data_IF_410608344918
#
_entry.id   IF_410608344918
#
_cell.length_a   1.000
_cell.length_b   1.000
_cell.length_c   1.000
_cell.angle_alpha   90.00
_cell.angle_beta   90.00
_cell.angle_gamma   90.00
#
_symmetry.space_group_name_H-M   'P 1'
#
loop_
_entity.id
_entity.type
_entity.pdbx_description
1 polymer ?
#
# COMPACT_ATOMS: atom_id res chain seq x y z
N UNK A 1 17.08 8.60 -28.82
CA UNK A 1 18.23 7.25 -28.74
C UNK A 1 18.51 7.67 -26.90
N UNK A 2 17.65 6.91 -26.25
CA UNK A 2 18.29 6.34 -24.82
C UNK A 2 17.69 5.34 -24.63
N UNK A 3 18.37 4.03 -24.63
CA UNK A 3 18.70 2.68 -24.25
C UNK A 3 17.76 2.47 -22.62
N UNK A 4 17.01 1.83 -22.28
CA UNK A 4 16.66 1.65 -21.27
C UNK A 4 16.70 0.34 -20.54
N UNK A 5 17.74 -0.73 -20.16
CA UNK A 5 17.46 -2.21 -20.56
C UNK A 5 16.43 -2.23 -19.17
N UNK A 6 15.31 -3.46 -20.06
CA UNK A 6 14.18 -3.67 -18.69
C UNK A 6 14.85 -5.01 -18.62
N UNK A 7 15.82 -5.38 -17.50
CA UNK A 7 15.68 -6.49 -16.73
C UNK A 7 15.54 -6.95 -15.26
N UNK A 8 15.53 -5.87 -14.27
CA UNK A 8 14.81 -6.04 -13.24
C UNK A 8 13.13 -5.96 -12.96
N UNK A 9 12.48 -6.80 -12.67
CA UNK A 9 11.36 -6.19 -11.70
C UNK A 9 11.38 -5.01 -10.93
N UNK A 10 11.00 -3.98 -10.99
CA UNK A 10 10.94 -2.64 -10.00
C UNK A 10 10.59 -3.38 -8.29
N UNK A 11 11.37 -3.58 -7.71
CA UNK A 11 11.09 -4.47 -6.28
C UNK A 11 10.77 -3.20 -5.17
N UNK A 12 10.06 -2.63 -4.65
CA UNK A 12 9.90 -1.36 -3.64
C UNK A 12 10.51 -2.71 -2.28
N UNK A 13 11.65 -2.14 -1.70
CA UNK A 13 12.08 -2.85 -0.06
C UNK A 13 11.54 -2.28 1.04
N UNK A 14 10.93 -3.14 1.55
CA UNK A 14 10.80 -2.32 3.13
C UNK A 14 11.96 -3.47 3.96
N UNK A 15 12.36 -3.05 5.10
CA UNK A 15 13.09 -3.46 6.19
C UNK A 15 12.25 -3.37 7.72
N UNK A 16 12.39 -4.70 8.24
CA UNK A 16 11.53 -4.93 9.18
C UNK A 16 12.29 -4.63 10.16
N UNK A 17 13.02 -4.11 11.77
CA UNK A 17 13.66 -4.48 12.42
C UNK A 17 13.11 -4.10 13.87
N UNK A 18 13.71 -4.97 14.48
CA UNK A 18 13.47 -4.81 15.65
C UNK A 18 14.44 -4.05 16.69
N UNK A 19 13.93 -2.88 17.33
CA UNK A 19 15.19 -1.92 17.49
C UNK A 19 15.67 -2.07 19.01
N UNK A 20 15.70 -3.16 19.26
CA UNK A 20 16.66 -3.87 20.99
C UNK A 20 17.60 -4.59 19.69
N UNK A 21 17.56 -5.26 19.25
CA UNK A 21 18.20 -6.38 18.71
C UNK A 21 19.18 -5.49 17.43
N UNK A 22 18.90 -3.77 16.41
CA UNK A 22 19.56 -3.72 15.85
C UNK A 22 19.73 -3.70 14.36
N UNK A 23 20.61 -3.49 13.43
CA UNK A 23 20.47 -3.86 12.01
C UNK A 23 21.04 -5.54 11.97
N UNK A 24 20.94 -6.41 13.04
CA UNK A 24 21.36 -7.79 13.09
C UNK A 24 19.78 -8.55 13.22
N UNK A 25 18.58 -7.98 13.25
CA UNK A 25 17.28 -8.51 13.14
C UNK A 25 17.14 -8.00 12.02
N UNK A 26 17.59 -7.30 11.01
CA UNK A 26 16.84 -7.07 9.42
C UNK A 26 16.40 -8.43 9.12
N UNK A 27 14.58 -8.14 8.60
CA UNK A 27 14.06 -9.04 7.83
C UNK A 27 13.41 -7.96 6.89
N UNK A 28 14.37 -8.48 5.35
CA UNK A 28 13.62 -7.79 4.33
C UNK A 28 12.16 -8.76 3.52
N UNK A 29 11.55 -7.23 3.20
CA UNK A 29 10.24 -7.29 2.49
C UNK A 29 10.22 -6.73 0.94
N UNK A 30 10.32 -7.59 -0.25
CA UNK A 30 10.11 -7.32 -0.93
C UNK A 30 8.96 -7.34 -2.11
N UNK A 31 8.78 -5.96 -2.02
CA UNK A 31 7.15 -5.89 -2.90
C UNK A 31 7.38 -5.49 -4.39
N UNK A 32 6.69 -6.85 -5.08
CA UNK A 32 7.11 -6.48 -6.66
C UNK A 32 5.93 -5.46 -7.22
N UNK A 33 6.42 -3.88 -7.09
CA UNK A 33 5.30 -3.42 -7.95
C UNK A 33 6.17 -2.42 -8.62
N UNK A 34 5.35 -1.85 -9.47
CA UNK A 34 6.13 -0.77 -10.57
C UNK A 34 6.71 0.46 -10.23
N UNK A 35 6.25 1.15 -9.54
CA UNK A 35 5.92 2.74 -9.04
C UNK A 35 5.64 2.49 -7.52
N UNK A 36 6.09 3.05 -6.66
CA UNK A 36 6.19 4.31 -5.13
C UNK A 36 5.10 3.20 -4.34
N UNK A 37 5.39 2.36 -3.79
CA UNK A 37 5.35 1.85 -2.38
C UNK A 37 5.68 2.61 -1.56
N UNK A 38 4.59 3.28 -0.66
CA UNK A 38 4.66 3.76 1.05
C UNK A 38 3.91 2.64 1.80
N UNK A 39 4.73 1.81 2.89
CA UNK A 39 4.33 1.70 3.90
C UNK A 39 3.32 2.57 4.97
N UNK A 40 2.40 2.61 5.14
CA UNK A 40 1.62 3.62 6.35
C UNK A 40 1.63 3.01 7.33
N UNK A 41 1.00 2.78 7.98
CA UNK A 41 0.83 1.18 9.28
C UNK A 41 0.64 -0.58 9.36
N UNK A 42 1.17 -0.76 10.50
CA UNK A 42 0.96 -2.05 10.73
C UNK A 42 0.04 -2.11 11.69
N UNK A 43 -0.78 -3.55 11.36
CA UNK A 43 -1.79 -4.02 11.92
C UNK A 43 -1.75 -4.14 13.28
N UNK A 44 -2.70 -4.23 14.52
CA UNK A 44 -2.24 -4.78 15.63
C UNK A 44 -1.76 -5.77 16.56
N UNK A 45 -1.73 -6.83 15.63
CA UNK A 45 -1.52 -8.29 15.52
C UNK A 45 -0.10 -8.61 15.05
N UNK A 46 0.22 -7.55 14.27
CA UNK A 46 1.70 -7.32 13.34
C UNK A 46 1.71 -8.30 12.46
N UNK A 47 0.49 -8.58 11.95
CA UNK A 47 0.50 -9.60 10.71
C UNK A 47 0.33 -8.90 9.31
N UNK A 48 -0.09 -7.68 9.17
CA UNK A 48 -0.19 -6.67 7.84
C UNK A 48 0.39 -5.90 7.66
N UNK A 49 0.59 -5.15 6.50
CA UNK A 49 1.05 -3.82 6.44
C UNK A 49 0.39 -3.25 5.67
N UNK A 50 0.00 -2.13 5.50
CA UNK A 50 -0.99 -1.41 5.11
C UNK A 50 -0.19 -0.70 4.30
N UNK A 51 -0.14 -0.17 3.14
CA UNK A 51 0.43 0.27 1.79
C UNK A 51 -0.38 1.63 0.98
N UNK A 52 0.02 2.37 0.90
CA UNK A 52 -0.41 3.12 -0.56
C UNK A 52 0.58 2.70 -1.22
N UNK A 53 -0.03 2.44 -2.83
CA UNK A 53 1.24 2.59 -3.87
C UNK A 53 0.33 2.64 -5.24
N UNK A 54 0.90 3.27 -6.03
CA UNK A 54 0.53 4.29 -7.58
C UNK A 54 0.41 3.26 -8.57
N UNK A 55 -0.37 2.84 -9.33
CA UNK A 55 -0.86 2.14 -10.87
C UNK A 55 -0.84 3.56 -11.86
N UNK A 56 0.02 3.78 -13.09
CA UNK A 56 -0.35 4.38 -13.90
C UNK A 56 -0.80 3.89 -15.37
N UNK A 57 -1.65 4.29 -15.53
CA UNK A 57 -2.38 3.80 -16.54
C UNK A 57 -0.98 4.66 -17.96
N UNK A 58 -1.05 4.00 -18.71
CA UNK A 58 -0.46 4.96 -19.92
C UNK A 58 -1.05 5.28 -20.95
N UNK A 59 -2.58 4.17 -20.98
CA UNK A 59 -3.39 5.01 -22.15
C UNK A 59 -3.89 6.31 -22.04
N UNK A 60 -4.25 6.59 -20.92
CA UNK A 60 -4.89 7.51 -20.52
C UNK A 60 -3.59 8.74 -19.99
N UNK A 61 -2.75 8.11 -19.02
CA UNK A 61 -1.47 8.99 -19.20
C UNK A 61 -2.11 9.54 -17.75
N UNK A 62 -2.90 8.61 -16.47
CA UNK A 62 -3.10 8.73 -15.42
C UNK A 62 -1.98 8.15 -14.33
N UNK A 63 -2.12 8.86 -13.30
CA UNK A 63 -0.79 8.73 -11.91
C UNK A 63 -2.43 8.34 -11.20
N UNK A 64 -2.71 6.81 -10.34
CA UNK A 64 -3.66 6.89 -9.25
C UNK A 64 -3.14 6.02 -8.12
N UNK A 65 -3.43 6.72 -7.19
CA UNK A 65 -3.23 6.56 -6.01
C UNK A 65 -4.23 4.97 -5.38
N UNK A 66 -3.69 3.96 -4.67
CA UNK A 66 -4.67 2.85 -4.52
C UNK A 66 -4.50 2.66 -2.60
N UNK A 67 -5.24 2.16 -2.02
CA UNK A 67 -4.41 1.51 -0.70
C UNK A 67 -4.76 0.01 -0.79
N UNK A 68 -3.48 -0.75 -0.28
CA UNK A 68 -3.57 -2.19 -0.21
C UNK A 68 -2.94 -2.72 0.94
N UNK A 69 -3.15 -4.03 1.29
CA UNK A 69 -1.79 -4.74 2.31
C UNK A 69 -1.13 -5.54 1.43
N UNK A 70 -0.02 -5.67 2.38
CA UNK A 70 0.63 -7.61 2.84
C UNK A 70 0.97 -7.61 3.91
N UNK A 71 1.63 -9.17 3.68
CA UNK A 71 2.09 -9.76 4.96
C UNK A 71 2.98 -8.68 5.59
N UNK A 72 3.42 -8.99 6.51
CA UNK A 72 4.98 -8.41 7.26
C UNK A 72 5.57 -9.65 7.11
N UNK A 73 5.55 -10.36 6.57
CA UNK A 73 6.84 -11.97 6.54
C UNK A 73 8.09 -11.46 5.85
N UNK A 74 8.67 -11.95 5.95
CA UNK A 74 9.74 -11.66 5.00
C UNK A 74 9.89 -12.44 3.78
N UNK A 75 10.10 -11.80 3.18
CA UNK A 75 10.29 -12.36 1.10
C UNK A 75 9.69 -11.23 0.56
N UNK A 76 9.36 -12.06 -0.62
CA UNK A 76 8.61 -11.63 -1.52
C UNK A 76 6.80 -11.36 -1.43
N UNK A 77 6.26 -10.25 -1.55
CA UNK A 77 5.20 -10.06 -1.28
C UNK A 77 4.37 -9.38 -2.48
N UNK A 78 2.93 -10.35 -2.33
CA UNK A 78 2.27 -9.34 -3.77
C UNK A 78 1.02 -8.52 -2.95
N UNK A 79 1.09 -6.92 -3.26
CA UNK A 79 0.14 -5.93 -2.39
C UNK A 79 -1.50 -6.59 -3.07
N UNK A 80 -2.44 -7.11 -1.80
CA UNK A 80 -4.02 -7.54 -1.96
C UNK A 80 -4.27 -6.48 -2.10
N UNK A 81 -5.01 -5.48 -2.68
CA UNK A 81 -5.93 -4.49 -3.18
C UNK A 81 -7.22 -4.57 -2.09
N UNK A 82 -7.21 -3.41 -1.24
CA UNK A 82 -8.19 -3.29 -0.37
C UNK A 82 -9.35 -2.51 -0.65
N UNK A 83 -9.27 -1.47 -1.47
CA UNK A 83 -9.97 -0.65 -1.99
C UNK A 83 -9.58 0.09 -3.34
N UNK A 84 -10.44 -0.43 -4.23
CA UNK A 84 -10.14 0.37 -5.74
C UNK A 84 -10.72 1.74 -5.34
N UNK A 85 -10.41 2.86 -6.20
CA UNK A 85 -11.31 4.37 -6.09
C UNK A 85 -12.27 3.67 -6.89
N UNK A 86 -13.25 3.61 -6.23
CA UNK A 86 -14.89 3.38 -6.35
C UNK A 86 -14.91 4.10 -7.62
N UNK A 87 -14.24 5.19 -7.89
CA UNK A 87 -14.65 6.18 -9.41
C UNK A 87 -13.17 6.39 -10.04
N UNK A 88 -13.01 6.67 -11.48
CA UNK A 88 -11.61 6.86 -12.11
C UNK A 88 -11.59 8.17 -11.94
N UNK A 89 -10.24 8.63 -11.43
CA UNK A 89 -9.44 9.93 -10.98
C UNK A 89 -9.25 9.91 -9.59
N UNK A 90 -9.95 9.24 -8.75
CA UNK A 90 -10.07 9.72 -7.03
C UNK A 90 -8.92 8.88 -6.25
N UNK A 91 -7.85 9.81 -5.57
CA UNK A 91 -7.06 8.92 -4.77
C UNK A 91 -7.34 8.42 -3.57
N UNK A 92 -6.55 7.70 -2.71
CA UNK A 92 -6.53 7.71 -1.29
C UNK A 92 -5.72 7.39 -1.18
N UNK A 93 -4.91 7.78 0.21
CA UNK A 93 -3.60 7.85 0.85
C UNK A 93 -4.23 7.88 2.39
N UNK A 94 -2.77 7.37 3.48
CA UNK A 94 -2.82 7.26 4.78
C UNK A 94 -3.98 6.25 5.64
N UNK A 95 -3.71 4.98 4.83
CA UNK A 95 -4.41 4.24 5.58
C UNK A 95 -4.10 3.83 6.52
N UNK A 96 -4.67 3.64 7.81
CA UNK A 96 -4.30 3.20 9.25
C UNK A 96 -5.13 2.18 10.37
N UNK A 97 -4.81 1.08 10.59
CA UNK A 97 -5.26 0.08 11.64
C UNK A 97 -6.17 0.54 12.76
N UNK A 98 -7.63 0.02 12.52
CA UNK A 98 -7.81 -0.04 14.08
C UNK A 98 -7.54 -0.57 15.23
N UNK A 99 -7.28 0.19 16.39
CA UNK A 99 -6.91 -0.89 17.45
C UNK A 99 -7.11 -2.59 17.38
N UNK A 100 -9.01 -2.85 17.42
CA UNK A 100 -9.24 -3.70 17.49
C UNK A 100 -8.51 -4.73 16.19
N UNK A 101 -8.40 -3.75 14.90
CA UNK A 101 -7.40 -5.19 13.92
C UNK A 101 -9.35 -5.31 12.61
N UNK A 102 -10.39 -4.72 13.22
CA UNK A 102 -11.36 -4.81 12.50
C UNK A 102 -11.38 -3.92 11.52
N UNK A 103 -10.93 -2.83 11.05
CA UNK A 103 -10.94 -1.48 10.46
C UNK A 103 -9.87 -1.09 9.67
N UNK A 104 -10.02 -0.71 8.70
CA UNK A 104 -8.74 0.72 8.13
C UNK A 104 -9.62 2.17 8.04
N UNK A 105 -9.11 3.35 8.43
CA UNK A 105 -9.25 4.29 8.18
C UNK A 105 -8.06 4.85 6.63
N UNK A 106 -8.43 5.72 5.72
CA UNK A 106 -8.27 5.97 4.90
C UNK A 106 -8.65 8.00 4.74
N UNK A 107 -7.86 8.65 3.85
CA UNK A 107 -8.27 9.93 3.37
C UNK A 107 -8.70 9.35 1.65
N UNK A 108 -9.81 9.70 1.46
CA UNK A 108 -10.08 9.94 -0.44
C UNK A 108 -10.80 10.83 -0.78
N UNK A 109 -10.77 11.11 -2.12
CA UNK A 109 -10.94 12.03 -2.85
C UNK A 109 -12.61 11.30 -3.47
N UNK A 110 -13.27 10.84 -2.90
CA UNK A 110 -13.98 9.70 -3.64
C UNK A 110 -15.38 11.40 -3.79
N UNK A 111 -16.02 11.34 -5.07
CA UNK A 111 -17.00 11.70 -5.02
C UNK A 111 -18.32 11.50 -4.65
N UNK A 112 -18.52 10.40 -4.14
CA UNK A 112 -19.90 10.19 -3.06
C UNK A 112 -19.86 11.77 -2.35
N UNK A 113 -18.95 12.58 -2.00
CA UNK A 113 -19.18 13.81 -0.85
C UNK A 113 -18.95 15.05 -2.07
N UNK A 114 -18.96 15.99 -2.90
CA UNK A 114 -19.21 17.06 -3.55
C UNK A 114 -17.76 17.57 -3.36
N UNK A 115 -16.67 17.22 -4.20
CA UNK A 115 -15.42 18.23 -3.48
C UNK A 115 -14.65 18.00 -2.89
N UNK A 116 -15.15 17.32 -1.54
CA UNK A 116 -14.45 17.12 -0.42
C UNK A 116 -13.14 15.46 -0.13
N UNK A 117 -12.46 16.25 0.23
CA UNK A 117 -11.31 14.73 0.09
C UNK A 117 -11.34 14.81 2.11
N UNK A 118 -12.03 13.32 2.10
CA UNK A 118 -12.97 12.95 3.35
C UNK A 118 -11.99 12.17 3.77
N UNK A 119 -12.21 11.58 5.62
CA UNK A 119 -11.80 10.37 6.05
C UNK A 119 -12.87 9.06 6.03
N UNK A 120 -12.51 8.03 5.23
CA UNK A 120 -13.39 6.46 5.54
C UNK A 120 -12.80 5.95 6.04
N UNK A 121 -13.78 4.63 6.36
CA UNK A 121 -13.75 3.69 7.09
C UNK A 121 -13.88 2.29 6.73
N UNK A 122 -13.27 1.60 6.44
CA UNK A 122 -13.32 0.28 5.86
C UNK A 122 -13.62 -1.04 6.71
N UNK A 123 -14.28 -2.43 6.95
CA UNK A 123 -13.84 -3.40 7.17
C UNK A 123 -12.93 -3.58 6.88
N UNK A 124 -11.93 -4.47 7.76
CA UNK A 124 -10.44 -5.28 7.34
C UNK A 124 -10.67 -6.87 7.23
N UNK A 125 -11.05 -7.49 6.20
CA UNK A 125 -11.02 -8.79 6.38
C UNK A 125 -10.12 -9.38 5.06
N UNK A 126 -8.77 -9.56 5.71
CA UNK A 126 -7.71 -10.12 5.18
C UNK A 126 -8.18 -11.59 4.77
N UNK A 127 -8.53 -11.93 3.29
CA UNK A 127 -8.39 -13.13 2.74
C UNK A 127 -7.22 -14.25 3.14
N UNK A 128 -7.10 -15.38 3.85
CA UNK A 128 -6.13 -16.19 3.80
C UNK A 128 -5.59 -16.57 2.67
#
# INVERSE_FOLDING_TARGET
>A
MLYINGLEPYSDKLNKINPWEGMDSIEVIYINHRFGVLATDISPDGRWIALNYYIYDYEEKKLQCYIGYISSDAGEQEIKEFFPPLEEGCNCWDASFSPDGEWIAFVSEMENVEGETDIFIYPFEPNE
#
